data_IF_879370392013
#
_entry.id   IF_879370392013
#
_cell.length_a   1.000
_cell.length_b   1.000
_cell.length_c   1.000
_cell.angle_alpha   90.00
_cell.angle_beta   90.00
_cell.angle_gamma   90.00
#
_symmetry.space_group_name_H-M   'P 1'
#
loop_
_entity.id
_entity.type
_entity.pdbx_description
1 polymer ?
#
# COMPACT_ATOMS: atom_id res chain seq x y z
N UNK A 1 -2.57 18.24 -0.24
CA UNK A 1 -2.86 16.93 -0.99
C UNK A 1 -2.04 15.90 -1.33
N UNK A 2 -0.57 17.01 -1.56
CA UNK A 2 0.83 15.60 -2.30
C UNK A 2 1.08 14.82 -1.15
N UNK A 3 1.04 14.99 0.34
CA UNK A 3 1.78 14.48 1.59
C UNK A 3 0.37 13.52 1.85
N UNK A 4 -0.73 13.28 1.97
CA UNK A 4 -1.71 12.34 1.59
C UNK A 4 -1.48 11.72 1.11
N UNK A 5 -1.52 11.45 -0.34
CA UNK A 5 -1.17 10.66 -1.34
C UNK A 5 0.07 10.36 -1.74
N UNK A 6 1.27 10.76 -1.45
CA UNK A 6 2.45 9.87 -1.57
C UNK A 6 2.66 8.84 -1.38
N UNK A 7 2.49 8.44 0.14
CA UNK A 7 2.85 7.45 0.54
C UNK A 7 1.91 6.43 -0.05
N UNK A 8 0.82 5.98 0.24
CA UNK A 8 -0.59 4.92 -0.17
C UNK A 8 0.36 4.70 -2.09
N UNK A 9 0.70 5.71 -2.32
CA UNK A 9 0.87 5.83 -3.97
C UNK A 9 2.22 5.19 -3.95
N UNK A 10 3.17 5.49 -3.42
CA UNK A 10 4.71 4.40 -3.05
C UNK A 10 4.54 3.52 -2.97
N UNK A 11 3.46 2.60 -1.95
CA UNK A 11 3.54 1.91 -0.98
C UNK A 11 2.61 0.48 -2.45
N UNK A 12 1.36 1.11 -3.00
CA UNK A 12 0.99 1.04 -4.37
C UNK A 12 2.18 0.73 -5.55
N UNK A 13 2.32 1.39 -5.95
CA UNK A 13 3.90 1.45 -6.76
C UNK A 13 4.32 0.06 -6.58
N UNK A 14 4.77 0.37 -5.62
CA UNK A 14 5.93 -0.79 -5.12
C UNK A 14 5.17 -1.87 -5.35
N UNK A 15 4.12 -2.21 -4.65
CA UNK A 15 3.53 -3.83 -4.54
C UNK A 15 3.45 -4.30 -5.94
N UNK A 16 2.37 -3.23 -7.10
CA UNK A 16 2.58 -3.24 -8.36
C UNK A 16 3.54 -3.88 -8.92
N UNK A 17 4.67 -2.97 -8.76
CA UNK A 17 5.87 -3.90 -9.37
C UNK A 17 6.45 -5.16 -8.34
N UNK A 18 6.31 -5.44 -7.63
CA UNK A 18 6.85 -6.45 -6.89
C UNK A 18 5.97 -8.03 -7.54
N UNK A 19 4.11 -8.12 -7.57
CA UNK A 19 4.13 -8.76 -8.11
C UNK A 19 4.37 -8.99 -9.26
N UNK A 20 4.56 -7.95 -10.46
CA UNK A 20 5.41 -8.00 -11.21
C UNK A 20 6.44 -9.10 -11.51
N UNK A 21 7.29 -8.50 -10.91
CA UNK A 21 9.31 -9.21 -10.35
C UNK A 21 8.91 -10.36 -10.09
N UNK A 22 8.25 -11.04 -9.10
CA UNK A 22 7.72 -12.26 -8.50
C UNK A 22 7.20 -13.23 -9.43
N UNK A 23 6.23 -12.85 -10.83
CA UNK A 23 5.96 -13.56 -11.75
C UNK A 23 6.89 -13.92 -12.91
N UNK A 24 8.25 -12.82 -12.81
CA UNK A 24 8.91 -12.84 -14.05
C UNK A 24 10.26 -13.35 -13.72
N UNK A 25 10.51 -13.34 -12.41
CA UNK A 25 11.81 -13.95 -11.85
C UNK A 25 12.27 -15.52 -12.71
N UNK A 26 13.34 -15.26 -13.11
CA UNK A 26 13.67 -16.66 -13.28
C UNK A 26 14.86 -17.59 -12.60
N UNK A 27 15.57 -16.43 -12.04
CA UNK A 27 16.68 -17.29 -10.79
C UNK A 27 16.12 -16.40 -9.67
N UNK A 28 16.45 -17.22 -8.56
CA UNK A 28 16.47 -16.23 -7.44
C UNK A 28 17.33 -15.39 -6.86
N UNK A 29 18.35 -15.37 -7.50
CA UNK A 29 19.63 -14.24 -7.19
C UNK A 29 19.08 -12.99 -7.37
N UNK A 30 17.79 -12.81 -8.59
CA UNK A 30 17.08 -11.69 -8.86
C UNK A 30 16.54 -11.13 -7.91
N UNK A 31 15.72 -11.78 -6.91
CA UNK A 31 15.27 -11.39 -5.68
C UNK A 31 15.84 -10.05 -5.09
N UNK A 32 16.94 -10.00 -4.96
CA UNK A 32 17.50 -8.75 -3.85
C UNK A 32 17.44 -7.79 -4.61
N UNK A 33 17.67 -7.22 -6.32
CA UNK A 33 17.54 -6.23 -7.01
C UNK A 33 16.39 -6.29 -7.12
N UNK A 34 15.20 -6.87 -7.38
CA UNK A 34 13.36 -6.65 -7.19
C UNK A 34 13.33 -5.83 -6.06
N UNK A 35 13.89 -6.92 -4.57
CA UNK A 35 13.28 -6.05 -3.18
C UNK A 35 13.96 -4.28 -2.96
N UNK A 36 15.16 -4.17 -3.87
CA UNK A 36 15.65 -2.79 -4.17
C UNK A 36 14.82 -1.80 -4.81
N UNK A 37 14.42 -2.51 -5.78
CA UNK A 37 13.35 -1.20 -6.57
C UNK A 37 11.88 -1.04 -5.67
N UNK A 38 11.27 -1.85 -5.06
CA UNK A 38 10.29 -2.00 -4.23
C UNK A 38 11.05 -0.76 -2.80
N UNK A 39 12.20 -0.88 -2.29
CA UNK A 39 12.36 0.22 -1.56
C UNK A 39 12.41 1.37 -2.44
N UNK A 40 13.23 1.56 -3.48
CA UNK A 40 13.33 2.88 -3.98
C UNK A 40 11.81 3.39 -4.96
N UNK A 41 10.62 3.07 -4.76
CA UNK A 41 9.53 2.92 -5.24
C UNK A 41 8.92 4.43 -4.42
N UNK A 42 8.91 3.26 -3.21
CA UNK A 42 8.26 3.76 -1.73
C UNK A 42 9.01 5.06 -1.52
N UNK A 43 10.12 4.80 -1.33
CA UNK A 43 11.56 6.01 -1.32
C UNK A 43 10.81 7.14 -1.95
N UNK A 44 10.32 7.32 -3.60
CA UNK A 44 9.91 8.49 -3.99
C UNK A 44 8.27 9.10 -3.17
N UNK A 45 7.23 7.87 -3.03
CA UNK A 45 6.47 8.03 -2.19
C UNK A 45 6.56 8.95 -1.14
N UNK A 46 7.49 8.68 -0.32
CA UNK A 46 7.89 9.69 0.96
C UNK A 46 8.44 10.59 0.44
N UNK A 47 9.09 11.02 -0.33
CA UNK A 47 9.45 11.75 -1.08
C UNK A 47 8.36 13.19 -1.56
N UNK A 48 7.86 12.71 -2.38
CA UNK A 48 6.68 13.20 -2.80
C UNK A 48 5.51 13.88 -1.77
N UNK A 49 5.43 12.67 -0.43
CA UNK A 49 4.75 13.60 0.47
C UNK A 49 5.46 14.39 1.39
N UNK A 50 6.97 14.33 1.61
CA UNK A 50 7.65 15.29 2.42
C UNK A 50 7.75 16.75 2.00
N UNK A 51 8.04 16.79 0.19
CA UNK A 51 7.79 17.93 -0.47
C UNK A 51 6.40 18.66 -0.45
N UNK A 52 5.18 17.69 -0.48
CA UNK A 52 4.06 18.01 -0.03
C UNK A 52 3.88 18.50 1.54
N UNK A 53 4.36 18.33 2.38
CA UNK A 53 3.99 18.93 3.34
C UNK A 53 4.50 19.91 3.64
N UNK A 54 6.41 20.65 2.76
CA UNK A 54 7.10 21.31 2.98
C UNK A 54 6.30 22.79 2.53
N UNK A 55 5.71 22.46 1.15
CA UNK A 55 4.72 23.34 0.29
C UNK A 55 3.62 23.64 0.59
N UNK A 56 3.01 22.87 1.46
CA UNK A 56 1.37 23.35 1.79
C UNK A 56 1.25 24.25 2.81
N UNK A 57 0.84 25.27 2.71
CA UNK A 57 0.24 26.61 3.15
C UNK A 57 0.14 26.29 5.21
N UNK A 58 0.29 27.21 6.00
CA UNK A 58 0.36 27.06 7.17
C UNK A 58 -1.43 26.71 7.21
N UNK A 59 -1.52 26.22 8.73
CA UNK A 59 -2.94 25.64 8.79
C UNK A 59 -3.57 26.16 9.51
N UNK A 60 -3.52 27.96 9.46
CA UNK A 60 -4.40 28.93 9.80
C UNK A 60 -4.98 29.38 8.71
N UNK A 61 -4.58 29.10 7.50
CA UNK A 61 -5.28 30.13 6.25
C UNK A 61 -6.49 29.51 6.03
N UNK A 62 -7.24 29.41 6.35
CA UNK A 62 -8.79 29.36 6.17
C UNK A 62 -9.22 30.67 4.68
N UNK A 63 -8.23 30.13 3.58
CA UNK A 63 -9.65 30.54 2.34
C UNK A 63 -9.59 29.36 2.11
N UNK A 64 -11.00 29.73 1.31
CA UNK A 64 -11.85 28.28 0.40
C UNK A 64 -11.12 28.70 -0.71
N UNK A 65 -10.03 28.04 -0.92
CA UNK A 65 -9.61 28.15 -2.36
C UNK A 65 -10.21 26.98 -3.07
N UNK A 66 -10.63 27.61 -3.99
CA UNK A 66 -11.64 27.32 -4.57
C UNK A 66 -10.81 26.74 -5.83
N UNK A 67 -9.31 26.28 -5.56
CA UNK A 67 -9.07 25.51 -6.65
C UNK A 67 -9.99 24.00 -6.88
N UNK A 68 -10.70 24.42 -8.02
CA UNK A 68 -11.49 23.35 -8.87
C UNK A 68 -10.22 22.36 -9.73
N UNK A 69 -9.60 21.37 -8.60
CA UNK A 69 -8.80 20.32 -9.14
C UNK A 69 -9.78 19.46 -9.16
N UNK A 70 -9.58 19.13 -10.81
CA UNK A 70 -11.08 18.04 -11.02
C UNK A 70 -10.81 16.75 -10.64
N UNK A 71 -11.25 16.63 -9.45
CA UNK A 71 -11.22 14.90 -8.66
C UNK A 71 -11.73 14.09 -9.52
N UNK A 72 -12.58 14.09 -10.50
CA UNK A 72 -12.91 13.32 -11.59
C UNK A 72 -12.12 12.90 -12.74
N UNK A 73 -11.32 13.83 -13.23
CA UNK A 73 -10.37 13.24 -13.55
C UNK A 73 -8.86 12.76 -12.78
N UNK A 74 -8.71 13.22 -11.97
CA UNK A 74 -7.55 12.55 -11.23
C UNK A 74 -8.25 11.20 -10.23
N UNK A 75 -9.60 11.19 -10.35
CA UNK A 75 -9.52 9.92 -9.87
C UNK A 75 -9.97 8.51 -11.23
N UNK A 76 -9.93 9.08 -12.22
CA UNK A 76 -9.89 8.66 -13.93
C UNK A 76 -8.31 8.39 -13.65
N UNK A 77 -7.74 8.83 -13.56
CA UNK A 77 -5.94 8.76 -13.90
C UNK A 77 -6.20 7.48 -12.97
N UNK A 78 -6.12 7.91 -11.68
CA UNK A 78 -5.66 6.96 -10.19
C UNK A 78 -5.90 5.64 -10.92
N UNK A 79 -7.75 5.51 -11.34
CA UNK A 79 -7.82 3.80 -11.27
C UNK A 79 -7.44 2.88 -12.87
N UNK A 80 -6.85 4.32 -13.92
CA UNK A 80 -6.31 4.17 -15.48
C UNK A 80 -5.20 3.55 -15.23
N UNK A 81 -4.66 4.22 -14.48
CA UNK A 81 -3.23 4.31 -14.74
C UNK A 81 -2.32 2.44 -13.64
N UNK A 82 -3.10 2.19 -12.61
CA UNK A 82 -2.48 0.43 -12.51
C UNK A 82 -3.11 0.08 -13.59
N UNK A 83 -4.62 -0.05 -14.07
CA UNK A 83 -4.84 -1.03 -15.08
C UNK A 83 -3.85 -0.72 -16.60
N UNK A 84 -3.50 0.44 -16.88
CA UNK A 84 -2.40 0.74 -17.70
C UNK A 84 -1.39 -0.36 -17.52
N UNK A 85 -0.91 -0.16 -15.82
CA UNK A 85 0.54 -0.82 -15.72
C UNK A 85 0.46 -2.41 -15.90
N UNK A 86 -1.01 -2.84 -15.22
CA UNK A 86 -1.27 -4.40 -15.37
C UNK A 86 -1.50 -4.98 -16.92
N UNK A 87 -2.09 -4.03 -17.93
CA UNK A 87 -2.06 -4.36 -19.27
C UNK A 87 -0.65 -4.29 -19.75
N UNK A 88 0.53 -3.70 -19.46
CA UNK A 88 1.76 -3.57 -20.14
C UNK A 88 3.00 -4.53 -19.06
N UNK A 89 2.70 -5.17 -18.17
CA UNK A 89 3.55 -5.68 -17.51
C UNK A 89 4.48 -6.86 -17.49
N UNK A 90 3.24 -7.48 -18.62
CA UNK A 90 3.51 -8.52 -19.63
C UNK A 90 3.10 -9.96 -18.39
N UNK A 91 2.39 -9.42 -17.00
CA UNK A 91 2.02 -10.24 -16.38
C UNK A 91 0.56 -11.00 -16.24
N UNK A 92 -0.04 -11.82 -16.02
CA UNK A 92 -1.13 -12.40 -16.40
C UNK A 92 -2.30 -11.69 -15.17
N UNK A 93 -3.39 -11.13 -15.68
CA UNK A 93 -3.90 -9.73 -14.36
C UNK A 93 -4.35 -11.00 -13.07
N UNK A 94 -4.96 -12.12 -13.64
CA UNK A 94 -5.01 -12.84 -12.57
C UNK A 94 -4.06 -12.75 -10.93
N UNK A 95 -2.88 -12.61 -11.58
CA UNK A 95 -1.65 -12.57 -10.30
C UNK A 95 -1.99 -11.58 -9.27
N UNK A 96 -2.82 -10.45 -10.10
CA UNK A 96 -3.33 -9.50 -9.09
C UNK A 96 -4.17 -9.07 -8.42
N UNK A 97 -5.55 -10.73 -8.80
CA UNK A 97 -6.71 -10.58 -7.64
C UNK A 97 -6.58 -11.74 -7.27
N UNK A 98 -6.83 -12.06 -6.00
CA UNK A 98 -7.32 -12.91 -5.20
C UNK A 98 -8.51 -12.56 -4.40
N UNK A 99 -9.24 -13.41 -4.23
CA UNK A 99 -10.31 -13.00 -3.33
C UNK A 99 -10.17 -13.14 -2.08
N UNK A 100 -9.46 -13.60 -1.28
CA UNK A 100 -9.23 -13.84 0.14
C UNK A 100 -8.92 -12.93 0.58
N UNK A 101 -7.78 -12.09 0.18
CA UNK A 101 -7.37 -11.14 0.88
C UNK A 101 -8.29 -9.71 0.59
N UNK A 102 -8.50 -10.07 -1.17
CA UNK A 102 -10.06 -8.99 -1.24
C UNK A 102 -11.02 -8.44 0.06
N UNK A 103 -11.77 -10.01 0.20
CA UNK A 103 -13.05 -10.02 1.05
C UNK A 103 -12.33 -9.63 2.23
N UNK A 104 -10.84 -10.12 3.02
CA UNK A 104 -10.70 -9.14 4.25
C UNK A 104 -10.19 -7.65 4.28
N UNK A 105 -10.19 -7.21 2.95
CA UNK A 105 -9.78 -5.65 2.72
C UNK A 105 -11.16 -4.93 2.27
N UNK A 106 -12.13 -5.32 2.21
CA UNK A 106 -13.32 -5.27 2.30
C UNK A 106 -13.92 -5.75 3.64
N UNK A 107 -13.27 -6.16 4.54
CA UNK A 107 -14.86 -6.60 5.79
C UNK A 107 -14.96 -5.17 6.85
N UNK A 108 -14.08 -3.98 6.52
CA UNK A 108 -14.92 -3.16 7.62
C UNK A 108 -15.82 -2.45 7.12
N UNK A 109 -15.92 -2.31 5.48
CA UNK A 109 -17.20 -1.84 5.07
C UNK A 109 -18.62 -2.31 5.69
N UNK A 110 -19.16 -3.60 5.75
CA UNK A 110 -20.10 -4.33 6.76
C UNK A 110 -19.85 -4.19 7.87
N UNK A 111 -18.99 -4.07 8.73
CA UNK A 111 -19.11 -3.63 10.04
C UNK A 111 -19.60 -1.95 10.01
N UNK A 112 -19.56 -0.92 8.75
CA UNK A 112 -19.83 0.66 9.27
C UNK A 112 -21.69 0.01 9.05
N UNK A 113 -21.92 -0.82 8.28
CA UNK A 113 -23.69 -0.75 8.33
C UNK A 113 -24.43 -1.47 9.36
N UNK A 114 -23.27 -2.08 9.84
CA UNK A 114 -24.27 -2.77 11.49
C UNK A 114 -23.93 -1.64 12.76
N UNK A 115 -23.14 -0.37 12.34
CA UNK A 115 -22.89 0.70 13.56
C UNK A 115 -23.86 2.08 12.90
N UNK A 116 -24.86 1.44 12.18
CA UNK A 116 -25.59 2.37 11.47
C UNK A 116 -24.78 3.92 10.61
N UNK A 117 -25.29 4.27 9.82
CA UNK A 117 -24.92 5.33 8.46
C UNK A 117 -24.85 6.62 9.33
N UNK A 118 -25.55 6.75 10.17
CA UNK A 118 -25.30 8.23 10.93
C UNK A 118 -24.24 8.24 12.02
N UNK A 119 -23.71 6.97 11.89
CA UNK A 119 -22.48 7.35 13.06
C UNK A 119 -21.10 7.47 11.98
N UNK A 120 -21.46 7.57 10.73
CA UNK A 120 -20.12 7.20 9.33
C UNK A 120 -18.87 8.33 10.12
N UNK A 121 -18.05 8.03 10.33
CA UNK A 121 -16.92 8.61 10.47
C UNK A 121 -15.67 8.47 9.45
N UNK A 122 -15.19 9.18 8.61
CA UNK A 122 -14.04 8.80 7.79
C UNK A 122 -12.80 8.23 8.35
N UNK A 123 -12.48 8.50 9.72
CA UNK A 123 -11.53 8.41 10.62
C UNK A 123 -12.07 6.75 10.60
N UNK A 124 -13.27 5.88 11.08
CA UNK A 124 -13.11 4.36 11.09
C UNK A 124 -13.01 3.83 10.01
N UNK A 125 -13.31 4.28 9.21
CA UNK A 125 -12.95 4.03 7.61
C UNK A 125 -11.44 3.90 7.24
N UNK A 126 -10.79 4.77 7.29
CA UNK A 126 -9.62 4.71 7.41
C UNK A 126 -8.26 3.76 8.42
N UNK A 127 -8.62 3.64 9.98
CA UNK A 127 -8.44 2.99 10.48
C UNK A 127 -8.58 1.38 10.76
N UNK A 128 -10.13 1.50 9.53
CA UNK A 128 -10.50 -0.26 9.52
C UNK A 128 -9.15 -0.55 8.29
N UNK A 129 -9.75 0.48 7.20
CA UNK A 129 -8.10 -0.01 6.23
C UNK A 129 -6.83 -0.46 7.23
N UNK A 130 -6.22 0.49 7.72
CA UNK A 130 -5.07 0.27 8.06
C UNK A 130 -4.84 -1.19 8.93
N UNK A 131 -5.66 -1.27 9.73
CA UNK A 131 -5.86 -2.91 10.80
C UNK A 131 -6.23 -4.04 10.05
N UNK A 132 -6.48 -3.92 8.45
CA UNK A 132 -6.35 -4.71 7.86
C UNK A 132 -5.41 -4.83 6.75
N UNK A 133 -4.35 -3.79 6.84
CA UNK A 133 -3.38 -3.98 5.94
C UNK A 133 -2.29 -5.01 7.05
N UNK A 134 -2.49 -4.45 8.48
CA UNK A 134 -2.09 -5.30 9.34
C UNK A 134 -2.39 -6.34 9.33
N UNK A 135 -3.54 -6.91 9.18
CA UNK A 135 -4.21 -8.44 9.30
C UNK A 135 -3.65 -9.05 8.42
N UNK A 136 -3.65 -8.54 6.93
CA UNK A 136 -2.81 -8.86 5.75
C UNK A 136 -1.44 -9.38 5.90
N UNK A 137 -0.46 -8.79 6.44
CA UNK A 137 0.67 -8.88 7.03
C UNK A 137 1.07 -10.01 8.03
N UNK A 138 0.05 -10.05 8.73
CA UNK A 138 0.44 -10.83 9.71
C UNK A 138 -0.34 -12.48 9.36
N UNK A 139 -1.38 -12.08 9.02
CA UNK A 139 -1.68 -13.78 7.97
C UNK A 139 -0.64 -13.99 7.10
N UNK A 140 0.08 -13.06 6.46
CA UNK A 140 0.89 -13.70 5.24
C UNK A 140 2.26 -14.57 6.37
N UNK A 141 2.82 -13.91 7.28
CA UNK A 141 3.53 -13.82 8.11
C UNK A 141 3.99 -15.40 8.95
N UNK A 142 2.44 -15.40 9.23
CA UNK A 142 2.26 -16.53 9.89
C UNK A 142 2.27 -17.74 8.64
N UNK A 143 1.63 -17.62 7.86
CA UNK A 143 1.31 -18.16 6.61
C UNK A 143 2.79 -19.15 6.34
N UNK A 144 3.87 -18.15 5.95
CA UNK A 144 5.37 -18.58 5.31
C UNK A 144 5.76 -19.03 6.45
N UNK A 145 5.83 -18.42 7.27
CA UNK A 145 6.75 -19.66 8.76
C UNK A 145 6.11 -20.84 8.71
N UNK A 146 4.74 -21.05 9.11
CA UNK A 146 4.13 -22.55 9.19
C UNK A 146 3.87 -22.89 8.02
N UNK A 147 4.71 -22.68 6.95
CA UNK A 147 4.13 -23.58 5.60
C UNK A 147 5.92 -23.82 5.12
N UNK A 148 7.06 -23.39 5.89
CA UNK A 148 8.45 -23.30 4.99
C UNK A 148 9.07 -24.33 4.54
N UNK A 149 7.93 -25.55 4.59
CA UNK A 149 8.71 -27.13 4.55
C UNK A 149 8.15 -27.34 2.96
N UNK A 150 7.04 -26.46 2.75
CA UNK A 150 6.00 -26.45 1.40
C UNK A 150 6.17 -25.34 0.54
N UNK A 151 7.08 -25.43 -0.58
CA UNK A 151 7.30 -24.25 -1.27
C UNK A 151 5.80 -23.15 -2.12
N UNK A 152 4.65 -24.28 -2.03
CA UNK A 152 3.57 -23.68 -3.35
C UNK A 152 3.01 -22.73 -2.01
N UNK A 153 2.65 -23.31 -0.38
CA UNK A 153 1.98 -23.14 0.42
C UNK A 153 2.79 -21.82 0.95
N UNK A 154 4.02 -21.85 0.72
CA UNK A 154 4.85 -20.67 1.37
C UNK A 154 4.64 -19.43 0.14
N UNK A 155 4.75 -19.79 -0.96
CA UNK A 155 4.47 -18.77 -2.25
C UNK A 155 2.91 -18.29 -1.88
N UNK A 156 1.99 -19.36 -1.76
CA UNK A 156 0.55 -18.65 -1.48
C UNK A 156 0.42 -17.54 -0.58
N UNK A 157 0.76 -17.92 0.43
CA UNK A 157 1.08 -17.02 2.05
C UNK A 157 1.79 -15.78 1.70
N UNK A 158 2.85 -15.58 0.95
CA UNK A 158 3.03 -14.41 0.82
C UNK A 158 2.12 -13.36 -0.41
N UNK A 159 1.70 -14.21 -1.30
CA UNK A 159 0.67 -13.28 -1.94
C UNK A 159 -0.30 -13.27 -1.44
N UNK A 160 -0.69 -13.67 -0.60
CA UNK A 160 -1.65 -12.88 0.13
C UNK A 160 -1.52 -11.71 1.01
N UNK A 161 -0.42 -11.65 1.57
CA UNK A 161 -0.02 -10.60 2.19
C UNK A 161 0.03 -9.54 1.20
N UNK A 162 1.14 -9.34 -0.12
CA UNK A 162 1.32 -8.78 -1.02
C UNK A 162 0.27 -8.25 -1.38
N UNK A 163 -1.20 -9.13 -1.42
CA UNK A 163 -2.35 -8.44 -2.20
C UNK A 163 -2.76 -7.38 -0.91
N UNK A 164 -3.41 -8.39 0.06
CA UNK A 164 -3.97 -7.56 0.85
C UNK A 164 -3.26 -6.13 1.28
N UNK A 165 -1.75 -5.84 1.30
CA UNK A 165 -1.40 -4.94 1.02
C UNK A 165 -1.69 -3.67 -0.13
N UNK A 166 -1.62 -4.45 -1.37
CA UNK A 166 -1.50 -3.67 -2.57
C UNK A 166 -3.14 -3.06 -2.91
N UNK A 167 -4.49 -3.91 -2.18
CA UNK A 167 -5.24 -3.46 -2.25
C UNK A 167 -5.92 -2.46 -0.94
N UNK A 168 -4.96 -2.27 0.07
CA UNK A 168 -5.20 -1.79 1.48
C UNK A 168 -4.62 -0.14 0.93
N UNK A 169 -3.24 -0.46 0.01
CA UNK A 169 -2.52 0.89 -0.37
C UNK A 169 -3.56 1.60 -1.45
N UNK A 170 -4.20 0.79 -2.16
CA UNK A 170 -4.90 1.06 -3.27
C UNK A 170 -6.49 2.13 -2.72
N UNK A 171 -6.62 1.44 -1.42
CA UNK A 171 -7.96 2.28 -0.68
C UNK A 171 -7.53 3.32 -0.25
N UNK A 172 -6.27 3.52 0.35
CA UNK A 172 -5.84 4.68 1.09
C UNK A 172 -5.37 5.84 0.07
N UNK A 173 -4.89 5.37 -0.73
CA UNK A 173 -4.71 6.56 -2.19
C UNK A 173 -6.00 6.86 -2.56
N UNK A 174 -7.21 5.75 -2.81
CA UNK A 174 -8.74 6.82 -3.15
C UNK A 174 -8.84 7.75 -2.31
N UNK A 175 -9.12 7.10 -0.89
CA UNK A 175 -9.79 7.61 0.04
C UNK A 175 -8.74 9.25 0.12
N UNK A 176 -7.49 9.29 0.40
CA UNK A 176 -6.73 10.61 -0.32
C UNK A 176 -6.95 11.56 -0.79
N UNK A 177 -7.33 10.99 -2.22
CA UNK A 177 -7.73 11.81 -3.36
C UNK A 177 -9.28 12.13 -3.29
N UNK A 178 -10.46 11.64 -2.78
CA UNK A 178 -11.79 11.82 -2.50
C UNK A 178 -12.02 12.87 -1.48
N UNK A 179 -11.30 12.39 -0.49
CA UNK A 179 -11.49 13.44 1.02
C UNK A 179 -11.43 14.99 0.80
N UNK A 180 -12.03 15.56 1.35
CA UNK A 180 -11.97 16.81 1.52
C UNK A 180 -10.60 17.25 2.36
N UNK A 181 -9.89 18.18 2.10
CA UNK A 181 -8.49 18.79 2.49
C UNK A 181 -9.00 19.95 3.70
N UNK A 182 -9.70 19.51 4.45
CA UNK A 182 -9.26 19.83 5.76
C UNK A 182 -8.10 19.45 6.81
N UNK A 183 -8.23 20.43 7.63
CA UNK A 183 -7.00 19.80 8.78
C UNK A 183 -7.13 18.86 9.61
N UNK A 184 -7.91 18.93 10.10
CA UNK A 184 -8.58 17.17 10.67
C UNK A 184 -8.24 16.29 10.02
N UNK A 185 -8.96 16.20 8.88
CA UNK A 185 -8.85 14.82 7.44
C UNK A 185 -7.70 14.34 6.90
N UNK A 186 -6.57 15.86 6.94
CA UNK A 186 -4.93 15.87 6.92
C UNK A 186 -4.32 15.08 7.40
N UNK A 187 -4.32 15.34 8.98
CA UNK A 187 -3.92 14.77 10.17
C UNK A 187 -4.47 13.53 10.27
N UNK A 188 -4.97 12.80 10.43
CA UNK A 188 -6.15 11.87 9.87
C UNK A 188 -5.41 10.79 8.84
N UNK A 189 -5.23 11.45 7.61
CA UNK A 189 -4.57 10.58 7.07
C UNK A 189 -2.80 10.51 6.82
N UNK A 190 -2.12 11.39 7.09
CA UNK A 190 -0.81 11.40 8.02
C UNK A 190 -0.48 10.21 8.69
N UNK A 191 -1.40 10.05 9.36
CA UNK A 191 -0.96 9.10 10.88
C UNK A 191 -1.40 7.64 9.88
N UNK A 192 -2.72 7.74 9.33
CA UNK A 192 -2.81 6.43 8.49
C UNK A 192 -1.34 5.95 7.70
N UNK A 193 -0.62 6.81 6.93
CA UNK A 193 -0.13 6.77 5.64
C UNK A 193 0.98 6.20 6.83
N UNK A 194 1.65 7.10 7.74
CA UNK A 194 2.95 6.42 8.64
C UNK A 194 2.51 5.07 9.16
N UNK A 195 1.32 4.92 9.50
CA UNK A 195 1.00 3.58 10.18
C UNK A 195 1.37 2.26 8.90
N UNK A 196 0.93 2.59 7.43
CA UNK A 196 0.70 1.53 6.26
C UNK A 196 1.90 1.58 5.87
N UNK A 197 2.85 2.54 5.81
CA UNK A 197 4.49 2.52 6.13
C UNK A 197 5.01 1.60 6.70
N UNK A 198 4.92 1.93 7.86
CA UNK A 198 5.47 0.74 9.32
C UNK A 198 4.90 -0.90 8.59
N UNK A 199 3.67 -0.70 8.29
CA UNK A 199 3.28 -2.75 8.39
C UNK A 199 4.07 -2.65 7.20
N UNK A 200 4.10 -2.19 6.32
CA UNK A 200 4.60 -2.03 4.94
C UNK A 200 6.30 -2.86 5.33
N UNK A 201 6.69 -2.09 6.13
CA UNK A 201 8.16 -1.92 5.92
C UNK A 201 8.46 -3.10 6.70
N UNK A 202 7.87 -3.82 7.73
CA UNK A 202 7.79 -4.90 8.98
C UNK A 202 7.48 -5.92 8.02
N UNK A 203 6.23 -5.89 6.93
CA UNK A 203 6.30 -7.08 6.02
C UNK A 203 6.95 -7.44 4.72
N UNK A 204 7.82 -6.39 3.99
CA UNK A 204 8.94 -6.62 3.46
C UNK A 204 10.06 -6.79 4.52
N UNK A 205 10.08 -6.53 5.28
CA UNK A 205 11.81 -6.65 5.81
C UNK A 205 12.18 -8.04 6.43
N UNK A 206 10.27 -8.47 6.64
CA UNK A 206 10.29 -9.91 7.47
C UNK A 206 10.94 -11.48 6.54
N UNK A 207 9.96 -10.77 5.32
CA UNK A 207 9.66 -11.71 4.08
C UNK A 207 10.86 -11.73 3.09
N UNK A 208 11.22 -10.20 2.95
CA UNK A 208 12.87 -10.10 1.90
C UNK A 208 13.44 -9.52 2.43
N UNK A 209 14.04 -9.86 3.65
CA UNK A 209 15.24 -9.33 4.51
C UNK A 209 16.31 -9.06 3.56
N UNK A 210 17.01 -7.96 2.88
CA UNK A 210 18.11 -8.79 2.21
C UNK A 210 19.46 -9.06 3.61
N UNK A 211 20.27 -9.61 2.56
CA UNK A 211 21.93 -10.36 3.67
C UNK A 211 22.04 -9.40 4.34
N UNK A 212 22.34 -9.59 5.43
CA UNK A 212 23.49 -8.34 6.24
C UNK A 212 24.48 -7.99 5.77
N UNK A 213 25.32 -6.79 5.71
CA UNK A 213 26.44 -6.71 5.19
C UNK A 213 27.18 -7.73 6.05
N UNK A 214 27.30 -8.43 7.03
CA UNK A 214 28.19 -9.51 7.11
C UNK A 214 28.09 -10.87 6.64
N UNK A 215 26.66 -11.41 6.31
CA UNK A 215 26.72 -12.09 5.63
C UNK A 215 27.12 -11.61 3.80
N UNK A 216 27.06 -10.73 3.69
CA UNK A 216 27.67 -10.62 2.58
C UNK A 216 29.31 -10.70 2.23
N UNK A 217 29.94 -10.19 3.26
CA UNK A 217 31.17 -11.25 3.50
C UNK A 217 31.88 -12.40 4.03
N UNK A 218 30.91 -12.80 4.20
CA UNK A 218 30.93 -14.40 4.65
C UNK A 218 31.12 -14.54 5.71
N UNK A 219 30.55 -13.87 6.69
CA UNK A 219 31.21 -14.18 7.80
C UNK A 219 30.47 -15.20 8.92
N UNK A 220 29.48 -15.89 7.99
CA UNK A 220 28.61 -16.66 8.81
C UNK A 220 28.22 -17.99 7.64
#
# INVERSE_FOLDING_TARGET
MLEAVGIPLGILVSLLLFVSDINSLSEPKDLVPATAQQFMAIFHGCLISALGHLISPPQESTKNNNEKFNKRVLLMVAITLPICFIALSGVPAQAYFSLEPLLLVLSPIPLLFIRGLDSYSPLLVIKGVVMVMLGSAFVSIVGFISTLSDVAATGSSMAFGILGLLYGSFCLFLISLLMHSTVENRQIMVNANWHALEIYGLFILILCAPPSFLEFMGAF
#
